data_IF_471469193703
#
_entry.id   IF_471469193703
#
_cell.length_a   1.000
_cell.length_b   1.000
_cell.length_c   1.000
_cell.angle_alpha   90.00
_cell.angle_beta   90.00
_cell.angle_gamma   90.00
#
_symmetry.space_group_name_H-M   'P 1'
#
loop_
_entity.id
_entity.type
_entity.pdbx_description
1 polymer ?
#
# COMPACT_ATOMS: atom_id res chain seq x y z
N UNK A 1 19.19 0.31 -19.90
CA UNK A 1 20.79 0.97 -19.16
C UNK A 1 20.28 2.52 -19.47
N UNK A 2 20.09 3.37 -20.36
CA UNK A 2 20.32 5.13 -20.22
C UNK A 2 19.19 5.49 -19.79
N UNK A 3 17.84 5.07 -18.99
CA UNK A 3 16.65 5.30 -18.02
C UNK A 3 17.20 5.24 -16.79
N UNK A 4 18.04 4.56 -16.35
CA UNK A 4 18.81 3.61 -15.16
C UNK A 4 19.44 4.59 -14.40
N UNK A 5 20.71 4.77 -15.54
CA UNK A 5 22.23 5.96 -15.16
C UNK A 5 21.45 7.38 -14.91
N UNK A 6 22.02 7.67 -13.96
CA UNK A 6 22.23 9.35 -13.70
C UNK A 6 23.15 10.11 -14.95
N UNK A 7 22.38 11.47 -15.92
CA UNK A 7 23.17 11.35 -17.00
C UNK A 7 23.78 12.65 -16.03
N UNK A 8 25.00 12.42 -15.83
CA UNK A 8 26.26 12.88 -15.17
C UNK A 8 27.00 13.93 -15.76
N UNK A 9 26.89 13.80 -17.04
CA UNK A 9 27.38 14.86 -18.24
C UNK A 9 26.33 16.03 -18.72
N UNK A 10 26.02 17.03 -18.32
CA UNK A 10 25.64 18.39 -18.82
C UNK A 10 25.60 19.34 -17.81
N UNK A 11 27.07 20.31 -18.45
CA UNK A 11 27.39 21.68 -18.69
C UNK A 11 27.13 22.30 -17.27
N UNK A 12 28.04 23.22 -16.88
CA UNK A 12 28.46 23.55 -15.83
C UNK A 12 27.45 25.05 -15.21
N UNK A 13 26.38 25.14 -15.46
CA UNK A 13 25.71 25.88 -16.00
C UNK A 13 24.28 26.21 -15.46
N UNK A 14 23.41 24.98 -15.24
CA UNK A 14 22.06 24.52 -14.79
C UNK A 14 21.78 24.69 -13.81
N UNK A 15 20.80 25.55 -13.46
CA UNK A 15 20.10 25.71 -12.71
C UNK A 15 19.71 24.05 -11.84
N UNK A 16 19.82 23.82 -10.42
CA UNK A 16 19.57 22.39 -9.65
C UNK A 16 18.40 22.32 -10.23
N UNK A 17 17.29 22.91 -10.28
CA UNK A 17 16.10 23.07 -10.30
C UNK A 17 15.63 21.99 -11.70
N UNK A 18 16.30 22.78 -12.65
CA UNK A 18 16.45 22.42 -14.10
C UNK A 18 16.72 21.26 -14.33
N UNK A 19 17.83 20.40 -13.24
CA UNK A 19 18.26 19.53 -13.68
C UNK A 19 17.51 18.38 -13.38
N UNK A 20 16.92 18.56 -12.19
CA UNK A 20 16.26 17.59 -11.57
C UNK A 20 15.07 17.36 -12.52
N UNK A 21 14.62 18.73 -12.94
CA UNK A 21 13.08 18.52 -14.17
C UNK A 21 13.67 17.70 -14.99
N UNK A 22 14.36 18.32 -15.64
CA UNK A 22 14.84 17.13 -17.23
C UNK A 22 15.40 15.72 -16.82
N UNK A 23 15.65 15.25 -15.80
CA UNK A 23 16.26 14.15 -15.26
C UNK A 23 14.70 13.24 -14.71
N UNK A 24 13.33 13.83 -14.53
CA UNK A 24 12.36 13.68 -14.52
C UNK A 24 11.25 13.30 -15.79
N UNK A 25 11.93 14.06 -16.56
CA UNK A 25 11.31 14.25 -18.00
C UNK A 25 11.70 12.82 -18.68
N UNK A 26 13.03 12.81 -18.53
CA UNK A 26 13.81 11.85 -19.30
C UNK A 26 13.72 10.36 -18.64
N UNK A 27 13.30 10.45 -17.05
CA UNK A 27 12.49 8.65 -16.64
C UNK A 27 11.42 8.94 -16.72
N UNK A 28 10.16 9.48 -17.02
CA UNK A 28 9.11 9.37 -17.78
C UNK A 28 8.67 9.08 -19.01
N UNK A 29 9.77 9.14 -20.10
CA UNK A 29 10.00 9.04 -21.14
C UNK A 29 10.55 7.44 -21.27
N UNK A 30 11.34 7.25 -20.70
CA UNK A 30 12.25 6.03 -20.46
C UNK A 30 10.82 4.87 -19.90
N UNK A 31 9.84 5.23 -18.56
CA UNK A 31 9.08 4.82 -18.53
C UNK A 31 8.41 4.35 -19.42
N UNK A 32 7.97 5.36 -20.02
CA UNK A 32 7.14 5.33 -21.18
C UNK A 32 7.44 4.42 -22.42
N UNK A 33 8.31 3.92 -22.43
CA UNK A 33 8.95 2.71 -23.68
C UNK A 33 9.20 1.27 -23.00
N UNK A 34 9.94 1.33 -21.58
CA UNK A 34 9.89 -0.19 -21.00
C UNK A 34 9.20 0.36 -19.19
N UNK A 35 8.35 0.07 -18.17
CA UNK A 35 7.68 0.07 -17.07
C UNK A 35 8.84 -0.62 -16.34
N UNK A 36 9.74 -1.88 -16.80
CA UNK A 36 10.57 -2.17 -15.65
C UNK A 36 11.99 -0.97 -14.99
N UNK A 37 12.28 0.14 -15.86
CA UNK A 37 12.64 1.24 -15.68
C UNK A 37 12.30 1.86 -14.51
N UNK A 38 11.51 1.77 -14.28
CA UNK A 38 10.74 2.81 -12.84
C UNK A 38 10.26 1.54 -12.00
N UNK A 39 10.18 0.01 -12.24
CA UNK A 39 10.76 -0.61 -10.85
C UNK A 39 11.66 -0.71 -10.53
N UNK A 40 13.31 -0.31 -11.14
CA UNK A 40 14.27 -0.45 -11.05
C UNK A 40 14.30 0.57 -9.89
N UNK A 41 13.83 2.12 -10.40
CA UNK A 41 13.87 3.02 -9.66
C UNK A 41 13.42 3.05 -8.76
N UNK A 42 12.24 2.32 -8.15
CA UNK A 42 11.62 2.28 -7.06
C UNK A 42 12.51 1.81 -6.09
N UNK A 43 13.19 0.24 -6.40
CA UNK A 43 13.76 -0.56 -5.84
C UNK A 43 15.01 0.60 -5.38
N UNK A 44 15.83 0.92 -6.58
CA UNK A 44 17.12 2.00 -5.99
C UNK A 44 16.24 2.98 -5.00
N UNK A 45 15.35 3.51 -4.85
CA UNK A 45 14.92 4.54 -4.17
C UNK A 45 14.45 4.29 -2.66
N UNK A 46 14.08 2.57 -2.57
CA UNK A 46 13.61 2.17 -1.68
C UNK A 46 14.81 1.76 -0.99
N UNK A 47 16.10 1.36 -1.43
CA UNK A 47 17.22 1.18 -0.95
C UNK A 47 18.27 2.40 -0.45
N UNK A 48 17.72 3.54 -0.99
CA UNK A 48 18.44 4.65 -0.56
C UNK A 48 17.50 5.19 0.54
N UNK A 49 16.43 5.31 0.84
CA UNK A 49 15.39 5.36 1.99
C UNK A 49 15.75 4.52 3.32
N UNK A 50 16.15 3.36 3.26
CA UNK A 50 16.04 2.54 4.26
C UNK A 50 17.56 3.00 4.82
N UNK A 51 18.93 3.38 4.05
CA UNK A 51 19.81 3.14 4.58
C UNK A 51 20.10 5.15 4.50
N UNK A 52 19.03 5.87 4.28
CA UNK A 52 19.47 7.32 4.73
C UNK A 52 20.05 8.13 5.55
N UNK A 53 20.37 7.31 6.83
CA UNK A 53 20.91 7.25 8.03
C UNK A 53 22.16 7.54 7.94
N UNK A 54 23.02 7.01 7.05
CA UNK A 54 24.41 7.53 6.83
C UNK A 54 24.90 8.61 5.82
N UNK A 55 23.27 9.41 5.49
CA UNK A 55 23.78 10.56 5.47
C UNK A 55 23.63 12.02 6.29
N UNK A 56 24.12 13.05 5.67
CA UNK A 56 23.86 14.15 7.05
C UNK A 56 22.32 14.53 6.69
N UNK A 57 22.19 15.29 7.48
CA UNK A 57 20.78 15.89 7.98
C UNK A 57 19.69 16.48 6.42
N UNK A 58 20.74 17.65 6.20
CA UNK A 58 20.42 18.10 4.84
C UNK A 58 19.76 17.50 3.67
N UNK A 59 20.84 16.44 3.52
CA UNK A 59 20.54 15.70 2.53
C UNK A 59 19.31 14.66 3.13
N UNK A 60 19.19 14.02 3.82
CA UNK A 60 18.31 13.45 4.50
C UNK A 60 17.07 13.86 4.27
N UNK A 61 16.56 15.46 4.70
CA UNK A 61 15.18 16.21 4.23
C UNK A 61 15.36 16.40 2.66
N UNK A 62 16.44 16.50 1.90
CA UNK A 62 15.78 16.63 0.82
C UNK A 62 15.43 15.26 -0.48
N UNK A 63 16.33 13.97 -0.08
CA UNK A 63 15.89 13.07 -0.45
C UNK A 63 14.40 12.39 0.04
N UNK A 64 14.06 12.65 1.49
CA UNK A 64 12.90 12.04 1.73
C UNK A 64 11.67 13.40 1.01
N UNK A 65 12.06 14.27 1.03
CA UNK A 65 11.02 14.93 0.44
C UNK A 65 10.58 15.08 -1.52
N UNK A 66 11.78 15.11 -1.78
CA UNK A 66 12.27 14.21 -3.29
C UNK A 66 10.94 12.67 -3.50
N UNK A 67 11.28 12.06 -2.46
CA UNK A 67 10.96 10.54 -2.28
C UNK A 67 9.19 10.74 -2.12
N UNK A 68 8.41 11.36 -1.12
CA UNK A 68 7.22 11.86 -1.00
C UNK A 68 6.68 12.68 -1.99
N UNK A 69 7.32 13.87 -2.66
CA UNK A 69 6.74 14.66 -3.45
C UNK A 69 6.56 13.94 -5.15
N UNK A 70 7.53 12.86 -5.41
CA UNK A 70 7.94 12.02 -7.16
C UNK A 70 7.46 10.67 -6.20
N UNK A 71 8.66 9.79 -5.95
CA UNK A 71 8.60 8.24 -5.76
C UNK A 71 7.19 7.77 -5.17
N UNK A 72 6.95 8.18 -4.15
CA UNK A 72 5.42 7.45 -3.57
C UNK A 72 4.60 7.54 -4.32
N UNK A 73 4.16 9.00 -4.78
CA UNK A 73 2.94 9.07 -5.71
C UNK A 73 2.65 8.20 -7.27
N UNK A 74 4.55 7.91 -7.95
CA UNK A 74 4.45 7.16 -8.97
C UNK A 74 4.17 5.83 -8.57
N UNK A 75 4.45 4.81 -7.14
CA UNK A 75 4.44 3.74 -7.22
C UNK A 75 3.21 3.73 -6.94
N UNK A 76 1.94 4.90 -5.77
CA UNK A 76 0.65 4.87 -6.21
C UNK A 76 -0.31 4.67 -7.32
N UNK A 77 0.57 5.43 -8.49
CA UNK A 77 -0.27 5.43 -9.46
C UNK A 77 0.09 4.13 -10.11
N UNK A 78 0.86 3.09 -9.71
CA UNK A 78 1.33 1.50 -10.34
C UNK A 78 0.60 0.70 -9.94
N UNK A 79 0.10 1.00 -8.45
CA UNK A 79 -0.91 0.45 -7.78
C UNK A 79 0.25 -0.94 -6.76
N UNK A 80 1.91 -0.30 -6.49
CA UNK A 80 2.62 -1.25 -5.90
C UNK A 80 2.74 -0.46 -4.76
N UNK A 81 1.76 -1.05 -3.89
CA UNK A 81 1.10 -0.64 -2.55
C UNK A 81 2.46 -1.06 -1.27
N UNK A 82 2.75 -1.66 -1.42
CA UNK A 82 4.04 -2.78 -0.72
C UNK A 82 5.28 -1.20 -0.44
N UNK A 83 5.75 -0.99 -1.66
CA UNK A 83 6.69 -0.04 -1.67
C UNK A 83 6.56 1.11 -1.74
N UNK A 84 4.85 1.66 -1.82
CA UNK A 84 4.45 3.32 -1.81
C UNK A 84 4.35 3.49 -0.20
N UNK A 85 3.83 2.44 0.83
CA UNK A 85 3.82 2.55 2.03
C UNK A 85 5.12 2.75 2.83
N UNK A 86 6.13 1.96 2.39
CA UNK A 86 7.28 2.18 2.74
C UNK A 86 8.16 3.75 2.85
N UNK A 87 7.97 4.17 1.15
CA UNK A 87 8.38 5.25 0.98
C UNK A 87 7.47 5.98 2.06
N UNK A 88 6.71 6.48 1.97
CA UNK A 88 5.76 7.41 2.74
C UNK A 88 5.98 7.24 4.28
N UNK A 89 5.71 6.15 5.07
CA UNK A 89 7.05 6.06 6.44
C UNK A 89 8.32 6.33 6.71
N UNK A 90 9.01 6.21 5.81
CA UNK A 90 10.91 6.46 5.66
C UNK A 90 10.18 8.09 5.47
N UNK A 91 9.72 8.29 4.51
CA UNK A 91 9.83 9.91 3.96
C UNK A 91 9.52 10.97 5.29
N UNK A 92 8.72 10.58 6.51
CA UNK A 92 7.80 11.02 7.35
C UNK A 92 8.47 10.97 8.51
N UNK A 93 9.54 9.65 8.01
CA UNK A 93 10.42 9.75 9.53
C UNK A 93 11.67 10.25 9.67
N UNK A 94 11.82 10.97 8.31
CA UNK A 94 12.75 12.14 7.97
C UNK A 94 12.24 13.69 8.18
N UNK A 95 11.04 13.71 7.54
CA UNK A 95 10.76 14.95 7.45
C UNK A 95 9.86 15.55 8.76
N UNK A 96 9.46 14.66 9.33
CA UNK A 96 8.76 14.96 10.55
C UNK A 96 8.88 13.95 11.61
N UNK A 97 10.18 13.72 12.09
CA UNK A 97 10.32 12.54 12.81
C UNK A 97 9.78 12.74 14.52
N UNK A 98 8.85 13.47 14.92
CA UNK A 98 8.92 14.00 16.23
C UNK A 98 7.45 13.46 16.17
N UNK A 99 6.29 13.73 14.49
CA UNK A 99 5.28 12.99 14.98
C UNK A 99 5.67 11.75 14.11
N UNK A 100 6.13 11.14 13.70
CA UNK A 100 6.48 10.09 13.46
C UNK A 100 6.29 9.46 14.70
N UNK A 101 7.49 9.73 15.59
CA UNK A 101 7.65 9.17 16.61
C UNK A 101 6.50 8.80 17.77
N UNK A 102 5.84 10.15 17.55
CA UNK A 102 4.75 10.30 18.54
C UNK A 102 3.21 9.24 18.25
N UNK A 103 3.09 9.44 16.93
CA UNK A 103 2.04 8.53 15.80
C UNK A 103 3.16 7.26 16.13
N UNK A 104 3.80 6.45 16.06
CA UNK A 104 4.75 4.85 16.02
C UNK A 104 4.09 4.25 17.21
N UNK A 105 4.59 5.71 18.45
CA UNK A 105 4.47 4.75 20.24
C UNK A 105 2.72 4.62 20.28
N UNK A 106 2.09 5.85 20.02
CA UNK A 106 0.63 5.75 19.74
C UNK A 106 -0.36 4.62 19.76
N UNK A 107 0.30 4.23 18.61
CA UNK A 107 -0.16 3.37 17.53
C UNK A 107 0.08 1.69 18.38
N UNK A 108 1.24 1.81 18.30
CA UNK A 108 1.91 0.47 19.37
C UNK A 108 1.35 0.21 20.47
N UNK A 109 0.82 1.13 20.73
CA UNK A 109 0.80 1.23 22.69
C UNK A 109 -1.27 1.02 22.62
N UNK A 110 -1.91 1.31 21.79
CA UNK A 110 -3.36 1.17 21.78
C UNK A 110 -2.92 -0.23 20.98
N UNK A 111 -2.35 -0.93 19.72
CA UNK A 111 -2.57 -2.06 19.10
C UNK A 111 -2.04 -3.44 20.28
N UNK A 112 -0.96 -2.97 21.16
CA UNK A 112 -0.40 -3.58 22.61
C UNK A 112 -1.89 -4.11 23.19
N UNK A 113 -2.31 -3.18 23.79
CA UNK A 113 -3.65 -3.16 24.84
C UNK A 113 -4.93 -3.67 24.08
N UNK A 114 -4.81 -4.15 22.92
CA UNK A 114 -6.03 -4.26 22.73
C UNK A 114 -5.65 -5.99 21.78
N UNK A 115 -4.75 -6.30 22.15
CA UNK A 115 -3.70 -7.29 20.94
C UNK A 115 -4.79 -8.95 21.04
N UNK A 116 -5.12 -9.05 22.29
CA UNK A 116 -6.31 -10.68 22.97
C UNK A 116 -7.53 -10.15 21.96
N UNK A 117 -7.84 -8.84 21.90
CA UNK A 117 -9.43 -8.60 21.49
C UNK A 117 -9.22 -8.60 19.59
N UNK A 118 -8.27 -8.28 19.20
CA UNK A 118 -8.09 -8.28 17.77
C UNK A 118 -7.77 -9.83 17.29
N UNK A 119 -7.34 -10.34 18.06
CA UNK A 119 -6.80 -11.97 18.00
C UNK A 119 -7.92 -12.56 18.11
N UNK A 120 -8.61 -12.40 19.07
CA UNK A 120 -10.25 -12.99 19.37
C UNK A 120 -11.27 -12.53 17.85
N UNK A 121 -11.47 -11.22 17.45
CA UNK A 121 -11.98 -10.66 16.71
C UNK A 121 -11.27 -11.79 15.26
N UNK A 122 -10.12 -11.66 14.86
CA UNK A 122 -10.06 -12.71 13.42
C UNK A 122 -10.37 -13.79 13.67
N UNK A 123 -10.21 -14.52 14.78
CA UNK A 123 -11.03 -16.33 14.88
C UNK A 123 -11.80 -16.28 14.95
N UNK A 124 -13.18 -15.31 15.23
CA UNK A 124 -14.26 -15.05 15.18
C UNK A 124 -14.86 -15.13 13.20
N UNK A 125 -14.22 -13.94 13.16
CA UNK A 125 -14.38 -14.00 11.37
C UNK A 125 -13.87 -15.17 10.89
N UNK A 126 -12.72 -15.81 11.11
CA UNK A 126 -12.56 -16.84 10.44
C UNK A 126 -13.42 -18.35 10.37
N UNK A 127 -13.81 -18.15 12.04
CA UNK A 127 -14.87 -19.55 11.98
C UNK A 127 -16.21 -19.22 11.14
N UNK A 128 -16.54 -18.23 11.19
CA UNK A 128 -17.79 -17.52 10.60
C UNK A 128 -17.48 -17.59 9.10
N UNK A 129 -16.44 -17.56 8.05
CA UNK A 129 -15.82 -17.98 6.95
C UNK A 129 -15.94 -19.70 6.76
N UNK A 130 -15.51 -20.47 7.93
CA UNK A 130 -15.27 -21.98 8.14
C UNK A 130 -16.81 -22.37 8.28
N UNK A 131 -17.96 -22.08 9.26
CA UNK A 131 -18.46 -22.23 9.27
C UNK A 131 -19.93 -22.29 7.66
N UNK A 132 -19.72 -21.57 7.38
CA UNK A 132 -20.23 -21.04 6.00
C UNK A 132 -20.06 -21.81 5.36
N UNK A 133 -18.97 -22.72 4.88
CA UNK A 133 -18.48 -22.83 3.59
C UNK A 133 -17.84 -22.22 2.74
N UNK A 134 -16.90 -21.19 3.19
CA UNK A 134 -16.46 -20.29 2.30
C UNK A 134 -14.77 -20.34 2.61
N UNK A 135 -14.11 -21.24 1.89
CA UNK A 135 -12.62 -20.90 1.75
C UNK A 135 -11.78 -19.75 1.79
N UNK A 136 -11.27 -19.35 3.16
CA UNK A 136 -10.47 -17.61 3.26
C UNK A 136 -9.36 -17.99 4.01
N UNK A 137 -8.75 -16.94 4.02
CA UNK A 137 -7.53 -16.74 4.49
C UNK A 137 -7.99 -15.47 5.24
N UNK A 138 -7.75 -15.79 6.18
CA UNK A 138 -7.78 -14.46 7.55
C UNK A 138 -7.15 -14.14 8.31
N UNK A 139 -6.85 -12.57 8.03
CA UNK A 139 -5.70 -11.94 9.25
C UNK A 139 -6.04 -10.59 9.23
N UNK A 140 -5.62 -9.70 10.37
CA UNK A 140 -5.38 -8.64 11.16
C UNK A 140 -4.58 -8.10 9.64
N UNK A 141 -4.62 -6.62 9.90
CA UNK A 141 -3.78 -5.77 9.34
C UNK A 141 -3.84 -3.96 9.99
N UNK A 142 -2.78 -3.71 10.50
CA UNK A 142 -1.98 -2.83 11.18
C UNK A 142 -2.01 -1.44 10.37
N UNK A 143 -2.93 0.02 10.55
CA UNK A 143 -2.58 0.66 9.68
C UNK A 143 -1.51 1.61 9.97
N UNK A 144 -0.55 1.66 8.72
CA UNK A 144 0.54 2.59 8.35
C UNK A 144 0.52 4.19 9.07
N UNK A 145 1.88 4.33 9.58
CA UNK A 145 1.89 5.62 10.23
C UNK A 145 1.54 6.86 9.70
N UNK A 146 1.82 6.95 8.13
CA UNK A 146 1.58 7.84 7.41
C UNK A 146 0.23 8.24 6.87
N UNK A 147 -0.39 6.77 6.98
CA UNK A 147 -1.61 6.54 6.66
C UNK A 147 -2.60 7.19 7.94
N UNK A 148 -1.87 7.21 9.26
CA UNK A 148 -2.69 7.65 10.44
C UNK A 148 -2.32 9.23 10.21
N UNK A 149 -1.18 9.46 10.03
CA UNK A 149 -0.40 11.21 9.97
C UNK A 149 -1.88 11.96 9.36
N UNK A 150 -1.24 11.40 7.69
CA UNK A 150 -2.55 12.17 6.33
C UNK A 150 -3.95 12.10 6.87
N UNK A 151 -4.50 11.33 7.90
CA UNK A 151 -5.90 11.57 8.61
C UNK A 151 -6.45 12.22 9.38
N UNK A 152 -5.00 12.34 10.45
CA UNK A 152 -4.67 13.51 11.66
C UNK A 152 -5.21 15.01 11.10
N UNK A 153 -3.86 14.73 9.55
CA UNK A 153 -4.06 16.30 9.08
C UNK A 153 -5.06 16.72 8.41
N UNK A 154 -5.32 16.19 6.86
CA UNK A 154 -5.73 16.18 6.22
C UNK A 154 -8.12 16.52 6.52
N UNK A 155 -7.99 15.56 7.54
CA UNK A 155 -9.85 15.53 8.20
C UNK A 155 -9.42 16.16 9.63
N UNK A 156 -8.36 17.21 10.36
CA UNK A 156 -8.42 17.52 11.39
C UNK A 156 -8.82 16.65 12.88
N UNK A 157 -8.21 15.60 12.52
CA UNK A 157 -8.55 14.59 13.24
C UNK A 157 -7.12 14.21 14.67
N UNK A 158 -8.31 14.28 16.06
CA UNK A 158 -6.83 13.44 17.00
C UNK A 158 -6.71 12.03 16.71
N UNK A 159 -5.07 11.65 16.87
CA UNK A 159 -5.49 9.88 16.84
C UNK A 159 -6.81 9.15 17.47
N UNK A 160 -7.19 9.61 18.79
CA UNK A 160 -8.42 8.40 19.60
C UNK A 160 -9.47 8.48 18.26
N UNK A 161 -9.55 9.40 17.23
CA UNK A 161 -10.47 9.79 16.75
C UNK A 161 -10.50 8.80 15.03
N UNK A 162 -9.08 8.28 14.92
CA UNK A 162 -8.92 7.49 13.98
C UNK A 162 -9.34 6.13 14.13
N UNK A 163 -10.97 5.54 13.92
CA UNK A 163 -11.46 4.47 13.95
C UNK A 163 -10.87 2.81 13.32
N UNK A 164 -10.07 3.20 12.26
CA UNK A 164 -9.33 2.38 11.38
C UNK A 164 -8.11 1.87 11.56
N UNK A 165 -7.76 1.64 12.68
CA UNK A 165 -5.99 1.46 12.87
C UNK A 165 -5.89 0.05 12.89
N UNK A 166 -6.72 -1.12 13.23
CA UNK A 166 -6.83 -1.94 12.18
C UNK A 166 -8.00 -2.55 11.29
N UNK A 167 -7.78 -3.52 10.66
CA UNK A 167 -8.34 -4.05 9.81
C UNK A 167 -8.48 -5.43 9.68
N UNK A 168 -9.24 -6.08 9.92
CA UNK A 168 -9.41 -7.60 9.45
C UNK A 168 -9.55 -7.70 7.92
N UNK A 169 -8.79 -9.01 7.21
CA UNK A 169 -8.51 -8.90 6.07
C UNK A 169 -9.11 -10.34 5.84
N UNK A 170 -10.05 -10.61 4.47
CA UNK A 170 -10.56 -11.78 4.35
C UNK A 170 -10.36 -11.94 2.83
N UNK A 171 -9.65 -13.15 2.36
CA UNK A 171 -8.95 -13.60 1.01
C UNK A 171 -9.58 -14.69 0.53
N UNK A 172 -10.63 -14.24 -0.59
CA UNK A 172 -11.12 -15.33 -1.14
C UNK A 172 -11.09 -15.74 -2.26
N UNK A 173 -11.28 -17.45 -2.79
CA UNK A 173 -10.93 -17.47 -4.42
C UNK A 173 -11.86 -17.15 -5.25
N UNK A 174 -13.33 -16.16 -5.06
CA UNK A 174 -14.05 -15.62 -6.30
C UNK A 174 -14.55 -14.67 -5.90
N UNK A 175 -14.56 -13.61 -6.85
CA UNK A 175 -15.81 -12.79 -6.39
C UNK A 175 -17.11 -12.83 -5.85
N UNK A 176 -17.63 -14.33 -5.86
CA UNK A 176 -18.98 -14.56 -5.84
C UNK A 176 -18.66 -14.87 -4.15
N UNK A 177 -17.52 -15.62 -3.59
CA UNK A 177 -17.08 -15.77 -2.58
C UNK A 177 -16.90 -14.54 -1.93
N UNK A 178 -16.56 -13.40 -1.97
CA UNK A 178 -16.43 -12.05 -1.82
C UNK A 178 -17.97 -11.34 -0.92
N UNK A 179 -18.91 -11.24 -2.40
CA UNK A 179 -19.95 -11.13 -1.48
C UNK A 179 -20.64 -11.77 -0.64
N UNK A 180 -21.11 -13.19 -0.56
CA UNK A 180 -21.48 -14.49 0.38
C UNK A 180 -20.61 -14.02 1.51
N UNK A 181 -19.16 -13.63 1.43
CA UNK A 181 -18.31 -13.23 3.00
C UNK A 181 -19.26 -11.81 3.41
N UNK A 182 -19.40 -11.33 2.53
CA UNK A 182 -20.15 -9.78 2.84
C UNK A 182 -21.51 -9.89 3.23
N UNK A 183 -21.90 -10.49 2.69
CA UNK A 183 -23.33 -10.97 3.66
C UNK A 183 -23.39 -11.28 4.55
N UNK A 184 -22.39 -12.77 5.14
CA UNK A 184 -22.35 -13.13 6.13
C UNK A 184 -21.71 -12.69 7.35
N UNK A 185 -21.03 -11.46 7.42
CA UNK A 185 -20.70 -10.76 8.38
C UNK A 185 -21.40 -9.47 8.50
N UNK A 186 -21.93 -9.13 7.95
CA UNK A 186 -23.11 -7.76 7.77
C UNK A 186 -24.48 -8.73 8.39
N UNK A 187 -24.54 -9.95 8.32
CA UNK A 187 -25.37 -10.66 9.37
C UNK A 187 -25.12 -10.62 10.71
N UNK A 188 -23.96 -11.01 10.99
CA UNK A 188 -23.61 -11.11 12.31
C UNK A 188 -22.89 -9.88 13.30
N UNK A 189 -22.50 -8.60 12.08
CA UNK A 189 -22.06 -7.53 12.74
C UNK A 189 -23.27 -6.18 12.13
N UNK A 190 -23.32 -5.22 12.79
CA UNK A 190 -23.70 -3.98 12.51
C UNK A 190 -22.93 -3.09 11.85
N UNK A 191 -23.04 -2.66 10.36
CA UNK A 191 -22.29 -1.69 9.59
C UNK A 191 -22.69 -0.66 10.19
N UNK A 192 -21.94 0.60 9.85
CA UNK A 192 -21.85 1.72 10.30
C UNK A 192 -22.45 2.49 8.85
N UNK A 193 -23.31 3.30 8.55
CA UNK A 193 -23.80 3.90 7.85
C UNK A 193 -23.27 4.67 7.44
N UNK A 194 -22.88 4.84 5.30
CA UNK A 194 -21.64 5.50 4.86
C UNK A 194 -20.11 4.95 4.60
N UNK A 195 -20.07 3.88 5.63
CA UNK A 195 -18.71 3.30 5.70
C UNK A 195 -18.94 2.37 4.61
N UNK A 196 -19.36 1.77 3.88
CA UNK A 196 -18.72 0.70 2.84
C UNK A 196 -18.85 1.09 1.58
N UNK A 197 -17.65 0.61 0.99
CA UNK A 197 -17.10 0.79 -0.25
C UNK A 197 -17.07 -0.40 -1.28
N UNK A 198 -17.76 -0.34 -2.39
CA UNK A 198 -17.12 -1.52 -3.35
C UNK A 198 -16.43 -0.84 -4.35
N UNK A 199 -15.26 -1.37 -4.27
CA UNK A 199 -13.98 -1.34 -5.29
C UNK A 199 -14.26 -2.59 -6.29
N UNK A 200 -14.93 -3.67 -5.76
CA UNK A 200 -15.02 -4.52 -6.95
C UNK A 200 -15.77 -4.31 -8.31
N UNK A 201 -16.75 -3.87 -8.18
CA UNK A 201 -17.56 -3.21 -8.61
C UNK A 201 -17.12 -2.08 -9.15
N UNK A 202 -16.30 -0.95 -8.88
CA UNK A 202 -16.21 0.34 -9.25
C UNK A 202 -14.32 0.37 -8.55
N UNK A 203 -13.48 -0.24 -9.54
CA UNK A 203 -12.57 -0.22 -9.10
C UNK A 203 -11.66 1.03 -8.96
N UNK A 204 -10.64 1.14 -8.06
CA UNK A 204 -9.46 2.46 -8.50
C UNK A 204 -8.99 2.55 -9.73
N UNK A 205 -8.70 4.05 -10.45
CA UNK A 205 -7.85 4.20 -11.47
C UNK A 205 -6.19 3.50 -11.30
N UNK A 206 -6.10 2.64 -10.08
CA UNK A 206 -4.87 2.36 -9.58
C UNK A 206 -5.10 0.95 -9.77
N UNK A 207 -6.20 0.19 -10.30
CA UNK A 207 -6.81 -1.30 -10.42
C UNK A 207 -6.99 -1.78 -9.10
N UNK A 208 -7.20 -0.90 -7.89
CA UNK A 208 -7.13 -1.44 -6.61
C UNK A 208 -8.79 -2.06 -6.35
N UNK A 209 -8.90 -3.40 -6.32
CA UNK A 209 -10.07 -4.02 -5.94
C UNK A 209 -10.28 -4.70 -4.59
N UNK A 210 -11.50 -4.11 -3.89
CA UNK A 210 -11.57 -4.89 -2.24
C UNK A 210 -13.31 -4.04 -2.21
N UNK A 211 -13.81 -5.30 -1.41
CA UNK A 211 -15.00 -4.61 -0.61
C UNK A 211 -14.74 -4.01 1.03
N UNK A 212 -14.96 -3.21 1.05
CA UNK A 212 -14.51 -2.36 2.63
C UNK A 212 -15.77 -2.19 3.19
N UNK A 213 -16.12 -2.44 4.53
CA UNK A 213 -16.86 -2.40 5.45
C UNK A 213 -16.78 -2.00 6.90
N UNK A 214 -17.56 -1.25 7.69
CA UNK A 214 -16.76 -0.56 8.53
C UNK A 214 -18.40 -1.29 9.96
N UNK A 215 -17.82 -1.80 10.65
CA UNK A 215 -18.56 -2.40 11.37
C UNK A 215 -18.31 -2.09 13.02
N UNK A 216 -19.61 -2.64 13.97
CA UNK A 216 -19.03 -2.17 15.16
C UNK A 216 -19.23 -3.96 16.07
N UNK A 217 -18.26 -4.27 16.44
CA UNK A 217 -17.78 -5.58 16.88
C UNK A 217 -18.60 -5.88 18.67
N UNK A 218 -18.50 -7.09 18.92
CA UNK A 218 -18.92 -7.18 20.18
C UNK A 218 -18.48 -6.32 21.22
N UNK A 219 -17.27 -5.61 21.45
CA UNK A 219 -17.52 -5.27 22.26
C UNK A 219 -17.58 -3.09 22.15
N UNK A 220 -18.32 -3.35 21.16
CA UNK A 220 -18.78 -1.66 20.88
C UNK A 220 -17.80 -1.14 20.14
N UNK A 221 -16.57 -0.83 20.07
CA UNK A 221 -15.68 -0.70 19.17
C UNK A 221 -15.87 -1.06 17.69
N UNK A 222 -15.49 0.29 16.89
CA UNK A 222 -15.28 0.12 15.34
C UNK A 222 -13.94 -0.68 14.63
N UNK A 223 -14.41 -1.60 13.45
CA UNK A 223 -13.61 -1.98 12.95
C UNK A 223 -13.76 -2.28 11.49
N UNK A 224 -12.78 -2.36 10.83
CA UNK A 224 -13.17 -2.37 9.51
C UNK A 224 -12.60 -3.80 8.95
N UNK A 225 -13.41 -4.32 7.71
CA UNK A 225 -13.28 -5.30 7.09
C UNK A 225 -12.88 -5.55 5.31
N UNK A 226 -12.13 -5.50 4.52
CA UNK A 226 -11.41 -5.68 3.70
C UNK A 226 -11.59 -7.26 3.00
N UNK A 227 -12.35 -7.30 2.03
CA UNK A 227 -12.76 -8.42 1.39
C UNK A 227 -11.99 -8.60 0.19
N UNK A 228 -11.76 -9.61 -0.55
CA UNK A 228 -11.22 -9.32 -1.87
C UNK A 228 -10.15 -10.55 -2.43
N UNK A 229 -10.40 -11.26 -3.76
CA UNK A 229 -9.61 -12.34 -3.76
C UNK A 229 -8.22 -12.26 -3.81
N UNK A 230 -7.73 -13.61 -4.26
CA UNK A 230 -6.34 -13.94 -4.05
C UNK A 230 -5.47 -12.98 -5.32
N UNK A 231 -6.20 -13.18 -6.29
CA UNK A 231 -6.06 -12.19 -7.18
C UNK A 231 -5.57 -10.44 -7.44
N UNK A 232 -7.39 -9.92 -6.88
CA UNK A 232 -6.63 -9.04 -6.45
C UNK A 232 -6.10 -8.24 -5.49
N UNK A 233 -5.74 -9.31 -4.31
CA UNK A 233 -4.86 -9.44 -3.18
C UNK A 233 -3.81 -9.03 -3.53
N UNK A 234 -2.65 -9.92 -4.75
CA UNK A 234 -1.85 -9.54 -5.36
C UNK A 234 -1.29 -7.82 -6.38
N UNK A 235 -2.61 -8.01 -6.64
CA UNK A 235 -2.85 -6.44 -7.41
C UNK A 235 -2.72 -5.58 -6.33
N UNK A 236 -3.39 -5.27 -5.31
CA UNK A 236 -3.22 -4.32 -4.28
C UNK A 236 -1.96 -4.42 -4.06
N UNK A 237 -0.96 -5.19 -3.49
CA UNK A 237 -0.15 -5.23 -3.09
C UNK A 237 1.32 -4.87 -4.16
N UNK A 238 1.18 -5.62 -5.08
CA UNK A 238 2.61 -5.10 -6.45
C UNK A 238 1.60 -4.36 -7.34
N UNK A 239 0.63 -4.19 -7.58
CA UNK A 239 0.28 -3.58 -8.83
C UNK A 239 0.63 -4.10 -10.26
N UNK A 240 1.21 -3.31 -11.24
CA UNK A 240 1.42 -3.66 -12.19
C UNK A 240 2.77 -4.57 -12.27
N UNK A 241 3.43 -4.59 -11.17
CA UNK A 241 4.34 -5.95 -11.21
C UNK A 241 4.01 -7.34 -11.13
N UNK A 242 2.18 -7.38 -10.52
CA UNK A 242 1.66 -8.19 -10.52
C UNK A 242 1.48 -9.15 -11.67
N UNK A 243 1.06 -8.48 -12.98
CA UNK A 243 1.31 -9.16 -14.21
C UNK A 243 2.20 -9.45 -14.97
N UNK A 244 2.94 -9.40 -14.73
CA UNK A 244 4.35 -9.31 -15.05
C UNK A 244 5.04 -10.56 -14.73
N UNK A 245 4.64 -11.71 -13.60
CA UNK A 245 4.99 -12.68 -13.30
C UNK A 245 4.25 -14.22 -13.93
N UNK A 246 3.08 -13.47 -14.14
CA UNK A 246 1.97 -14.16 -15.66
C UNK A 246 2.79 -14.58 -16.80
N UNK A 247 3.25 -13.15 -17.74
CA UNK A 247 3.23 -13.08 -18.70
C UNK A 247 4.38 -14.37 -19.23
N UNK A 248 5.56 -14.09 -18.23
CA UNK A 248 7.46 -14.93 -18.49
C UNK A 248 6.15 -16.59 -17.71
N UNK A 249 5.24 -16.82 -17.32
CA UNK A 249 5.50 -18.08 -16.83
C UNK A 249 3.97 -18.38 -18.30
N UNK A 250 3.33 -17.93 -18.71
CA UNK A 250 2.58 -18.43 -20.05
C UNK A 250 3.32 -18.41 -21.22
N UNK A 251 4.68 -17.33 -21.39
CA UNK A 251 5.63 -17.45 -22.76
C UNK A 251 6.43 -18.78 -22.37
N UNK A 252 6.10 -20.04 -22.16
CA UNK A 252 7.08 -20.91 -22.62
C UNK A 252 7.45 -20.93 -23.75
N UNK A 253 8.59 -20.50 -23.81
CA UNK A 253 9.21 -20.40 -25.51
C UNK A 253 9.41 -21.72 -25.91
N UNK A 254 8.25 -22.39 -27.01
CA UNK A 254 8.89 -23.77 -27.29
C UNK A 254 9.76 -22.82 -28.16
N UNK A 255 11.49 -23.27 -28.14
CA UNK A 255 12.55 -23.10 -28.84
C UNK A 255 12.44 -24.14 -29.71
N UNK A 256 11.51 -24.24 -30.87
CA UNK A 256 11.89 -25.24 -32.14
C UNK A 256 13.05 -24.66 -33.24
N UNK A 257 14.13 -25.04 -32.86
CA UNK A 257 15.20 -25.24 -33.81
C UNK A 257 14.89 -25.91 -34.86
N UNK A 258 14.78 -25.48 -35.65
CA UNK A 258 14.61 -26.05 -36.89
C UNK A 258 15.90 -25.31 -38.42
N UNK A 259 16.71 -25.95 -38.68
CA UNK A 259 17.50 -25.91 -39.91
C UNK A 259 18.08 -24.39 -40.23
#
# INVERSE_FOLDING_TARGET
VDGVTKLTQLSYSKDKVEIQAENLRKMFLAMAKDIRVILIKLADRLHNMRTLEYMNTAKQAEKARETMDIYAPIANRLGISKIKIELDDLSLKYLEPEKFAEIAAQRDGKLLSAEDHIHSLVDKVRKEMEDAGIKARVYGRVKHIFSIYKKMVNQNKSFDQILDLFAVRIIVDSVKDCYAALGIIHEKYKPIQGRFKDYIAMPKPNMYQSLHTTLIGPSGQPFEIQIRTEEMHKIAEYGIAAHWKYKEVGSGVVSTNKE
#
